data_IF_988539513576
#
_entry.id   IF_988539513576
#
_cell.length_a   1.000
_cell.length_b   1.000
_cell.length_c   1.000
_cell.angle_alpha   90.00
_cell.angle_beta   90.00
_cell.angle_gamma   90.00
#
_symmetry.space_group_name_H-M   'P 1'
#
loop_
_entity.id
_entity.type
_entity.pdbx_description
1 polymer ?
#
# COMPACT_ATOMS: atom_id res chain seq x y z
N UNK A 1 -6.99 3.99 -1.22
CA UNK A 1 -6.02 3.37 -2.40
C UNK A 1 -5.45 2.19 -1.05
N UNK A 2 -4.78 2.61 -0.26
CA UNK A 2 -3.82 2.02 0.30
C UNK A 2 -4.33 0.71 1.12
N UNK A 3 -5.38 1.05 2.04
CA UNK A 3 -6.56 -0.50 2.32
C UNK A 3 -6.66 -2.06 1.51
N UNK A 4 -6.71 -1.15 0.32
CA UNK A 4 -7.30 -2.14 -1.07
C UNK A 4 -5.93 -3.05 -0.96
N UNK A 5 -4.53 -2.38 -1.11
CA UNK A 5 -3.44 -2.96 -1.63
C UNK A 5 -3.10 -4.18 0.55
N UNK A 6 -3.24 -3.51 1.44
CA UNK A 6 -2.70 -4.60 2.44
C UNK A 6 -3.77 -5.49 2.73
N UNK A 7 -5.14 -5.58 2.58
CA UNK A 7 -6.17 -6.15 2.29
C UNK A 7 -5.50 -7.44 1.20
N UNK A 8 -5.66 -6.74 -0.19
CA UNK A 8 -5.40 -7.69 -1.20
C UNK A 8 -4.15 -8.40 -1.41
N UNK A 9 -3.07 -7.65 -0.66
CA UNK A 9 -1.46 -8.47 -1.44
C UNK A 9 -1.14 -9.63 -0.03
N UNK A 10 -2.16 -9.92 1.42
CA UNK A 10 -1.73 -10.73 2.27
C UNK A 10 -2.33 -12.03 2.44
N UNK A 11 -2.09 -12.80 1.02
CA UNK A 11 -2.01 -14.13 0.46
C UNK A 11 -0.78 -14.53 -0.03
N UNK A 12 -0.70 -16.07 0.53
CA UNK A 12 0.75 -16.93 0.16
C UNK A 12 0.31 -18.16 -0.50
N UNK A 13 0.00 -18.26 -1.44
CA UNK A 13 0.29 -19.86 -2.00
C UNK A 13 1.49 -20.18 -1.52
N UNK A 14 2.59 -19.94 -1.71
CA UNK A 14 3.97 -20.46 -0.48
C UNK A 14 3.86 -21.19 0.63
N UNK A 15 2.82 -20.40 1.64
CA UNK A 15 2.45 -20.51 2.91
C UNK A 15 1.27 -22.18 2.82
N UNK A 16 0.32 -21.49 2.24
CA UNK A 16 -0.58 -22.90 1.15
C UNK A 16 -0.01 -24.65 1.41
N UNK A 17 1.47 -23.78 0.37
CA UNK A 17 1.82 -25.50 0.15
C UNK A 17 2.84 -25.86 0.95
N UNK A 18 3.37 -25.18 2.28
CA UNK A 18 3.71 -25.94 3.29
C UNK A 18 2.43 -26.22 4.33
N UNK A 19 1.12 -26.14 3.82
CA UNK A 19 0.06 -26.45 4.80
C UNK A 19 -0.26 -25.68 6.28
N UNK A 20 0.58 -24.24 5.74
CA UNK A 20 0.02 -22.84 6.55
C UNK A 20 -1.34 -22.43 5.98
N UNK A 21 -2.26 -21.83 6.64
CA UNK A 21 -2.84 -20.89 6.17
C UNK A 21 -1.68 -19.41 5.74
N UNK A 22 -2.26 -19.24 4.33
CA UNK A 22 -1.48 -18.16 3.71
C UNK A 22 -1.88 -16.62 3.48
N UNK A 23 -3.13 -16.76 4.05
CA UNK A 23 -4.05 -15.35 3.60
C UNK A 23 -5.29 -15.48 2.82
N UNK A 24 -6.29 -15.01 2.60
CA UNK A 24 -7.23 -14.65 1.90
C UNK A 24 -7.52 -13.94 0.31
N UNK A 25 -6.08 -13.15 0.64
CA UNK A 25 -5.96 -11.33 -0.50
C UNK A 25 -6.91 -10.95 -0.24
N UNK A 26 -7.45 -10.63 -1.37
CA UNK A 26 -9.12 -9.32 -1.27
C UNK A 26 -9.96 -10.33 -0.72
N UNK A 27 -10.31 -9.96 0.84
CA UNK A 27 -11.67 -11.48 1.40
C UNK A 27 -11.95 -9.95 2.46
N UNK A 28 -11.44 -9.29 2.67
CA UNK A 28 -11.68 -8.09 3.90
C UNK A 28 -11.34 -8.12 5.14
N UNK A 29 -10.06 -9.24 5.72
CA UNK A 29 -10.11 -10.08 6.63
C UNK A 29 -9.46 -8.64 7.44
N UNK A 30 -8.61 -7.69 6.84
CA UNK A 30 -7.89 -5.90 7.37
C UNK A 30 -8.69 -5.74 8.10
N UNK A 31 -10.45 -5.68 8.07
CA UNK A 31 -11.30 -5.07 8.03
C UNK A 31 -11.93 -6.03 9.71
N UNK A 32 -12.51 -7.33 9.15
CA UNK A 32 -13.01 -7.88 9.80
C UNK A 32 -12.67 -8.14 11.40
N UNK A 33 -10.89 -8.97 10.95
CA UNK A 33 -10.02 -8.69 11.95
C UNK A 33 -9.03 -8.01 12.01
N UNK A 34 -9.48 -6.48 12.11
CA UNK A 34 -8.70 -5.02 12.81
C UNK A 34 -7.87 -5.58 13.81
N UNK A 35 -8.39 -5.65 15.12
CA UNK A 35 -7.90 -5.79 16.53
C UNK A 35 -6.75 -6.69 15.74
N UNK A 36 -6.15 -7.48 15.10
CA UNK A 36 -5.18 -8.25 14.76
C UNK A 36 -4.72 -7.94 13.86
N UNK A 37 -4.76 -7.44 12.51
CA UNK A 37 -4.62 -7.42 11.38
C UNK A 37 -3.66 -5.74 11.58
N UNK A 38 -4.57 -5.09 12.02
CA UNK A 38 -3.95 -3.56 12.16
C UNK A 38 -2.62 -3.09 13.91
N UNK A 39 -2.75 -4.17 14.21
CA UNK A 39 -1.18 -4.78 15.43
C UNK A 39 -0.17 -5.22 14.42
N UNK A 40 -0.11 -5.27 13.30
CA UNK A 40 1.18 -5.90 12.03
C UNK A 40 1.70 -4.29 12.29
N UNK A 41 2.75 -4.42 12.62
CA UNK A 41 3.81 -3.24 11.80
C UNK A 41 3.99 -3.03 10.52
N UNK A 42 3.43 -3.40 9.37
CA UNK A 42 2.92 -2.91 8.10
C UNK A 42 2.02 -2.32 7.63
N UNK A 43 0.89 -2.44 8.80
CA UNK A 43 -0.10 -1.85 8.85
C UNK A 43 -0.46 -0.45 9.93
N UNK A 44 0.34 -0.10 10.15
CA UNK A 44 0.22 0.81 11.08
C UNK A 44 -0.53 2.26 10.63
N UNK A 45 -1.36 2.54 11.04
CA UNK A 45 -1.88 3.69 10.52
C UNK A 45 -3.52 3.49 9.92
N UNK A 46 -3.75 2.18 9.88
CA UNK A 46 -4.76 1.45 9.13
C UNK A 46 -6.14 1.37 9.68
N UNK A 47 -6.07 1.44 11.01
CA UNK A 47 -6.98 1.64 11.97
C UNK A 47 -8.27 2.75 11.66
N UNK A 48 -7.37 3.97 12.14
CA UNK A 48 -7.93 5.01 11.35
C UNK A 48 -8.73 5.24 10.01
N UNK A 49 -8.41 4.88 9.14
CA UNK A 49 -9.50 4.49 7.68
C UNK A 49 -10.54 3.09 8.23
N UNK A 50 -10.23 2.08 8.87
CA UNK A 50 -11.31 1.10 8.71
C UNK A 50 -12.20 1.94 10.31
N UNK A 51 -11.76 2.41 11.19
CA UNK A 51 -12.72 3.48 11.62
C UNK A 51 -13.74 4.27 10.76
N UNK A 52 -12.97 5.22 10.47
CA UNK A 52 -14.00 6.22 8.81
C UNK A 52 -14.85 5.29 8.08
N UNK A 53 -14.42 4.13 7.51
CA UNK A 53 -15.06 3.70 6.60
C UNK A 53 -16.21 2.54 7.20
N UNK A 54 -16.08 2.55 8.34
CA UNK A 54 -17.16 1.27 9.04
C UNK A 54 -18.32 2.14 8.87
N UNK A 55 -18.86 3.04 9.39
CA UNK A 55 -20.31 3.79 8.99
C UNK A 55 -20.80 3.85 7.95
N UNK A 56 -19.78 3.98 7.28
CA UNK A 56 -20.92 3.19 5.58
C UNK A 56 -20.53 2.00 4.83
N UNK A 57 -20.35 1.37 5.27
CA UNK A 57 -19.98 -0.48 5.26
C UNK A 57 -21.26 -0.81 5.95
N UNK A 58 -21.80 -0.08 6.99
CA UNK A 58 -22.84 -1.06 7.53
C UNK A 58 -24.01 -0.68 7.44
N UNK A 59 -24.54 0.66 6.33
CA UNK A 59 -25.32 1.21 5.30
C UNK A 59 -25.40 0.76 4.06
N UNK A 60 -24.44 -0.01 3.93
CA UNK A 60 -24.18 -0.43 2.23
C UNK A 60 -24.84 -1.59 1.53
N UNK A 61 -24.77 -2.53 2.64
CA UNK A 61 -25.42 -3.89 2.41
C UNK A 61 -24.30 -4.78 1.88
N UNK A 62 -23.10 -4.40 1.69
CA UNK A 62 -22.22 -4.73 1.00
C UNK A 62 -21.06 -5.91 1.66
N UNK A 63 -20.51 -6.84 1.40
CA UNK A 63 -19.30 -7.68 1.98
C UNK A 63 -19.07 -6.63 2.62
N UNK A 64 -17.64 -7.17 3.23
CA UNK A 64 -16.51 -5.75 4.03
C UNK A 64 -15.48 -6.18 2.93
N UNK A 65 -15.23 -7.12 1.93
CA UNK A 65 -14.61 -7.56 1.21
C UNK A 65 -14.49 -7.01 -0.32
N UNK A 66 -15.95 -6.70 -0.73
CA UNK A 66 -16.52 -5.90 -1.96
C UNK A 66 -16.55 -4.28 -1.69
N UNK A 67 -16.44 -3.86 -0.50
CA UNK A 67 -16.72 -3.07 0.01
C UNK A 67 -15.16 -2.16 -0.50
N UNK A 68 -14.06 -2.40 0.58
CA UNK A 68 -12.66 -2.27 0.09
C UNK A 68 -12.14 -1.51 -0.62
N UNK A 69 -12.83 -2.43 -2.08
CA UNK A 69 -12.28 -2.54 -2.95
C UNK A 69 -13.07 -1.50 -3.68
N UNK A 70 -14.58 -1.56 -3.47
CA UNK A 70 -15.03 0.04 -4.00
C UNK A 70 -14.83 1.03 -3.27
N UNK A 71 -14.65 1.34 -2.13
CA UNK A 71 -14.26 2.22 -1.28
C UNK A 71 -12.55 2.64 -2.19
N UNK A 72 -11.88 1.81 -2.58
CA UNK A 72 -10.52 2.39 -3.34
C UNK A 72 -10.93 2.75 -4.77
N UNK A 73 -11.92 2.26 -5.39
CA UNK A 73 -12.00 2.52 -6.89
C UNK A 73 -12.59 4.17 -6.97
N UNK A 74 -13.46 4.23 -5.66
CA UNK A 74 -14.45 5.41 -5.56
C UNK A 74 -13.40 6.77 -5.05
N UNK A 75 -12.33 6.20 -4.31
CA UNK A 75 -10.87 7.19 -4.03
C UNK A 75 -9.95 7.79 -5.46
N UNK A 76 -9.90 6.84 -6.04
CA UNK A 76 -8.75 7.15 -7.11
C UNK A 76 -9.66 7.84 -7.72
N UNK A 77 -11.19 7.25 -8.42
CA UNK A 77 -11.91 8.33 -9.31
C UNK A 77 -12.28 9.83 -9.30
N UNK A 78 -11.91 10.40 -7.68
CA UNK A 78 -12.06 11.55 -7.17
C UNK A 78 -10.70 12.44 -7.53
N UNK A 79 -9.35 11.53 -7.76
CA UNK A 79 -8.38 12.41 -8.38
C UNK A 79 -7.94 12.52 -9.74
N UNK A 80 -7.93 13.46 -10.15
CA UNK A 80 -7.74 14.03 -11.61
C UNK A 80 -6.43 13.34 -12.38
N UNK A 81 -6.92 12.92 -13.76
CA UNK A 81 -5.56 11.97 -14.32
C UNK A 81 -5.91 10.55 -13.77
N UNK A 82 -6.81 9.98 -12.90
CA UNK A 82 -6.85 8.91 -12.50
C UNK A 82 -7.32 8.11 -14.08
N UNK A 83 -7.92 6.55 -14.17
CA UNK A 83 -8.13 5.94 -15.32
C UNK A 83 -9.57 5.31 -15.07
N UNK A 84 -10.65 5.24 -15.72
CA UNK A 84 -11.56 4.54 -15.12
C UNK A 84 -11.27 3.51 -13.84
N UNK A 85 -12.19 3.77 -13.00
CA UNK A 85 -12.14 1.92 -12.15
C UNK A 85 -12.48 0.91 -12.63
N UNK A 86 -12.12 -0.13 -12.77
CA UNK A 86 -13.43 -1.39 -12.81
C UNK A 86 -13.76 -1.82 -11.16
N UNK A 87 -15.31 -1.40 -11.22
CA UNK A 87 -15.02 -2.64 -9.50
C UNK A 87 -16.00 -4.11 -10.11
N UNK A 88 -15.36 -5.03 -9.51
CA UNK A 88 -16.17 -6.34 -9.43
C UNK A 88 -16.81 -7.21 -8.15
N UNK A 89 -17.71 -7.02 -8.05
CA UNK A 89 -18.34 -7.79 -6.68
C UNK A 89 -18.52 -9.39 -6.68
N UNK A 90 -18.65 -9.59 -5.55
CA UNK A 90 -18.42 -11.19 -5.56
C UNK A 90 -17.96 -11.41 -4.51
N UNK A 91 -16.96 -11.02 -3.43
CA UNK A 91 -15.97 -11.59 -2.64
C UNK A 91 -17.08 -11.98 -1.70
N UNK A 92 -16.33 -13.15 -1.20
CA UNK A 92 -16.48 -13.37 0.60
C UNK A 92 -15.58 -12.93 1.83
N UNK A 93 -16.68 -12.74 2.59
CA UNK A 93 -15.72 -11.60 3.95
C UNK A 93 -15.14 -13.63 4.29
N UNK A 94 -13.73 -13.24 4.87
CA UNK A 94 -12.73 -13.73 5.63
C UNK A 94 -13.52 -14.62 6.48
N UNK A 95 -12.71 -15.87 7.09
CA UNK A 95 -13.51 -16.31 7.71
C UNK A 95 -11.89 -16.51 8.97
N UNK A 96 -10.73 -16.23 8.60
CA UNK A 96 -9.67 -15.95 9.63
C UNK A 96 -8.55 -15.06 8.90
N UNK A 97 -7.95 -13.94 10.32
CA UNK A 97 -6.98 -13.18 9.74
C UNK A 97 -5.73 -13.70 8.73
N UNK A 98 -5.17 -13.00 7.96
CA UNK A 98 -4.32 -13.24 7.47
C UNK A 98 -3.04 -13.20 8.19
N UNK A 99 -1.83 -13.97 8.14
CA UNK A 99 -0.83 -14.22 8.63
C UNK A 99 -0.12 -12.67 8.55
N UNK A 100 0.74 -12.23 9.41
CA UNK A 100 1.66 -11.10 9.21
C UNK A 100 3.15 -11.67 8.74
N UNK A 101 3.83 -10.49 7.79
CA UNK A 101 5.08 -10.17 6.94
C UNK A 101 4.49 -10.58 5.81
N UNK A 102 3.43 -10.30 5.50
CA UNK A 102 2.67 -10.92 3.62
C UNK A 102 2.77 -9.41 3.20
N UNK A 103 3.09 -8.27 4.13
CA UNK A 103 2.87 -7.03 3.45
C UNK A 103 4.02 -6.65 3.28
N UNK A 104 5.30 -5.78 2.37
CA UNK A 104 6.15 -5.29 2.14
C UNK A 104 6.49 -4.16 2.85
N UNK A 105 7.23 -3.90 4.01
CA UNK A 105 7.87 -2.70 4.48
C UNK A 105 9.13 -1.82 3.67
N UNK A 106 8.75 -0.42 4.10
CA UNK A 106 9.35 0.49 3.40
C UNK A 106 11.02 0.46 3.19
N UNK A 107 11.59 -0.64 4.49
CA UNK A 107 12.77 -0.97 4.88
C UNK A 107 13.44 -2.51 4.18
N UNK A 108 12.11 -2.77 3.28
CA UNK A 108 12.62 -4.27 2.95
C UNK A 108 13.69 -4.63 1.55
N UNK A 109 14.18 -5.33 1.09
CA UNK A 109 15.11 -5.80 0.33
C UNK A 109 14.37 -5.80 -0.94
N UNK A 110 14.93 -5.31 -2.27
CA UNK A 110 13.93 -5.53 -3.66
C UNK A 110 14.05 -6.81 -3.73
N UNK A 111 15.14 -7.72 -3.71
CA UNK A 111 14.59 -9.43 -3.61
C UNK A 111 13.48 -9.65 -3.15
N UNK A 112 13.55 -9.25 -1.76
CA UNK A 112 11.99 -9.87 -1.53
C UNK A 112 10.87 -9.03 -1.46
N UNK A 113 10.54 -7.88 -1.70
CA UNK A 113 9.74 -7.36 -2.17
C UNK A 113 9.46 -7.84 -3.78
N UNK A 114 10.24 -8.18 -4.37
CA UNK A 114 9.81 -9.05 -5.67
C UNK A 114 8.97 -9.97 -5.73
N UNK A 115 9.90 -10.99 -4.61
CA UNK A 115 9.21 -12.29 -4.56
C UNK A 115 8.15 -11.71 -3.49
N UNK A 116 7.79 -11.40 -3.00
CA UNK A 116 6.64 -11.08 -2.38
C UNK A 116 5.72 -10.75 -3.18
N UNK A 117 5.71 -9.68 -4.25
CA UNK A 117 4.89 -9.87 -5.50
C UNK A 117 4.51 -10.78 -6.42
N UNK A 118 5.32 -11.52 -6.71
CA UNK A 118 5.35 -12.75 -7.18
C UNK A 118 4.97 -13.99 -6.82
N UNK A 119 5.05 -14.42 -5.07
CA UNK A 119 4.19 -15.14 -4.08
C UNK A 119 2.71 -14.60 -4.04
N UNK A 120 2.27 -13.53 -3.81
CA UNK A 120 0.66 -13.01 -3.67
C UNK A 120 0.18 -13.27 -4.89
N UNK A 121 0.48 -12.87 -6.50
CA UNK A 121 -0.55 -12.36 -7.12
C UNK A 121 -0.03 -13.42 -8.60
N UNK A 122 1.42 -13.73 -8.72
CA UNK A 122 2.35 -14.06 -9.98
C UNK A 122 2.74 -13.06 -10.68
N UNK A 123 2.73 -11.52 -9.93
CA UNK A 123 2.97 -10.38 -10.28
C UNK A 123 4.88 -10.03 -10.81
N UNK A 124 5.26 -10.00 -11.98
CA UNK A 124 6.11 -9.29 -12.18
C UNK A 124 7.09 -8.31 -11.47
N UNK A 125 8.30 -8.20 -12.20
CA UNK A 125 9.21 -6.82 -11.65
C UNK A 125 8.52 -5.44 -12.27
N UNK A 126 8.21 -5.71 -13.48
CA UNK A 126 7.46 -4.66 -13.91
C UNK A 126 5.82 -4.44 -13.53
N UNK A 127 4.84 -5.18 -13.12
CA UNK A 127 3.66 -5.44 -12.61
C UNK A 127 3.81 -4.46 -11.07
N UNK A 128 4.77 -4.59 -10.20
CA UNK A 128 5.59 -4.06 -9.24
C UNK A 128 5.57 -3.09 -9.44
N UNK A 129 6.65 -2.53 -10.38
CA UNK A 129 6.15 -0.91 -10.86
C UNK A 129 4.98 -0.37 -11.14
N UNK A 130 4.41 -0.67 -11.37
CA UNK A 130 3.08 -0.34 -12.34
C UNK A 130 2.07 -0.12 -10.53
N UNK A 131 2.12 -0.97 -9.46
CA UNK A 131 1.75 -0.62 -8.29
C UNK A 131 2.03 0.59 -7.18
N UNK A 132 3.21 0.81 -7.44
CA UNK A 132 3.56 2.07 -6.92
C UNK A 132 3.25 3.35 -7.18
N UNK A 133 2.48 3.21 -8.35
CA UNK A 133 1.94 4.36 -9.17
C UNK A 133 0.75 5.17 -8.23
N UNK A 134 0.25 4.18 -7.05
CA UNK A 134 -0.78 3.81 -5.89
C UNK A 134 -0.41 5.32 -5.07
N UNK A 135 1.45 5.77 -5.03
CA UNK A 135 2.16 6.59 -4.62
C UNK A 135 2.26 8.09 -5.06
N UNK A 136 1.21 8.22 -5.62
CA UNK A 136 1.38 9.55 -6.62
C UNK A 136 0.12 10.02 -6.17
N UNK A 137 -0.55 9.63 -5.35
CA UNK A 137 -1.68 9.97 -4.65
C UNK A 137 -1.36 9.58 -3.25
N UNK A 138 -0.70 9.41 -2.45
CA UNK A 138 -0.14 9.24 -1.35
C UNK A 138 0.47 10.34 -0.20
N UNK A 139 0.63 9.97 0.92
CA UNK A 139 1.39 10.83 1.95
C UNK A 139 1.11 9.48 3.19
N UNK A 140 2.32 9.77 3.58
CA UNK A 140 2.90 9.14 4.65
C UNK A 140 2.42 9.87 6.36
N UNK A 141 1.75 8.96 7.29
CA UNK A 141 1.55 9.67 8.67
C UNK A 141 2.32 9.35 9.49
N UNK A 142 2.84 8.10 9.48
CA UNK A 142 3.31 7.07 10.78
C UNK A 142 4.67 6.78 11.17
N UNK A 143 5.76 6.73 9.34
CA UNK A 143 6.96 6.92 9.40
C UNK A 143 7.93 7.88 10.46
N UNK A 144 7.17 9.13 9.97
CA UNK A 144 8.05 10.06 10.48
C UNK A 144 6.95 10.91 11.39
N UNK A 145 6.28 10.67 12.97
CA UNK A 145 5.06 11.40 13.14
C UNK A 145 4.97 12.50 13.84
N UNK A 146 6.17 13.56 13.26
CA UNK A 146 6.32 14.93 13.57
C UNK A 146 5.72 15.38 11.89
N UNK A 147 5.75 14.94 11.15
CA UNK A 147 5.63 15.69 9.64
C UNK A 147 4.34 14.20 9.17
N UNK A 148 3.43 14.31 9.79
CA UNK A 148 2.24 13.35 9.26
C UNK A 148 1.26 14.42 8.12
N UNK A 149 1.00 13.43 7.00
CA UNK A 149 0.39 13.99 5.67
C UNK A 149 1.55 14.37 4.90
N UNK A 150 2.54 14.10 4.83
CA UNK A 150 4.07 14.59 3.84
C UNK A 150 3.77 13.62 2.60
N UNK A 151 3.90 14.10 1.79
CA UNK A 151 3.30 13.73 0.37
C UNK A 151 4.75 12.80 -0.24
N UNK A 152 4.59 11.76 -1.04
CA UNK A 152 5.38 11.15 -2.01
C UNK A 152 5.72 11.72 -2.94
N UNK A 153 4.80 12.58 -4.04
CA UNK A 153 5.59 13.32 -4.81
C UNK A 153 5.34 14.62 -4.50
N UNK A 154 4.86 16.00 -5.61
CA UNK A 154 5.10 17.12 -5.68
C UNK A 154 3.64 17.43 -6.09
N UNK A 155 2.81 16.64 -6.14
CA UNK A 155 1.27 16.28 -7.03
C UNK A 155 0.58 15.67 -5.96
N UNK A 156 0.17 15.30 -4.67
CA UNK A 156 -0.63 14.31 -4.45
C UNK A 156 -2.07 14.18 -4.45
N UNK A 157 -2.74 15.82 -4.83
CA UNK A 157 -4.22 15.73 -5.45
C UNK A 157 -4.26 14.86 -6.98
N UNK A 158 -3.10 14.52 -7.53
CA UNK A 158 -2.93 14.88 -8.94
C UNK A 158 -2.72 13.00 -9.26
N UNK A 159 -3.66 12.23 -10.24
CA UNK A 159 -3.10 10.82 -10.75
C UNK A 159 -2.37 11.18 -12.00
N UNK A 160 -1.00 11.24 -11.81
CA UNK A 160 -0.03 11.35 -12.74
C UNK A 160 1.55 10.62 -12.59
N UNK A 161 2.61 11.27 -13.48
CA UNK A 161 3.41 10.32 -13.21
C UNK A 161 4.90 11.14 -12.72
N UNK A 162 4.16 12.12 -11.79
CA UNK A 162 5.05 13.17 -10.85
C UNK A 162 6.62 12.38 -10.35
N UNK A 163 5.56 11.20 -8.76
CA UNK A 163 6.28 10.30 -7.92
C UNK A 163 7.02 8.99 -8.94
N UNK A 164 7.55 9.52 -9.89
CA UNK A 164 7.91 8.47 -10.62
C UNK A 164 9.34 9.18 -11.27
N UNK A 165 9.16 10.43 -11.59
CA UNK A 165 10.29 11.96 -11.96
C UNK A 165 10.79 12.47 -10.45
N UNK A 166 10.02 12.58 -9.57
CA UNK A 166 10.84 13.16 -7.88
C UNK A 166 11.34 11.56 -7.52
N UNK A 167 11.19 10.63 -7.58
CA UNK A 167 11.95 9.37 -6.95
C UNK A 167 13.14 9.32 -7.70
N UNK A 168 13.20 9.80 -8.86
CA UNK A 168 15.01 9.73 -9.70
C UNK A 168 15.49 11.09 -9.85
N UNK A 169 15.44 12.10 -8.68
CA UNK A 169 15.57 12.65 -8.58
C UNK A 169 16.68 12.69 -7.14
N UNK A 170 18.11 13.19 -7.35
CA UNK A 170 19.24 13.35 -6.16
C UNK A 170 18.37 13.72 -5.09
N UNK A 171 18.02 12.83 -3.84
CA UNK A 171 17.80 13.42 -2.85
C UNK A 171 18.82 14.55 -1.93
N UNK A 172 18.42 15.25 -1.63
CA UNK A 172 19.24 16.10 -0.96
C UNK A 172 19.19 16.60 0.75
N UNK A 173 17.73 16.18 1.40
CA UNK A 173 17.24 16.60 2.46
C UNK A 173 16.44 15.62 3.32
N UNK A 174 16.54 15.67 4.82
CA UNK A 174 14.72 15.28 4.80
C UNK A 174 13.91 16.00 5.40
N UNK A 175 12.59 16.03 4.90
CA UNK A 175 11.66 16.65 5.17
C UNK A 175 11.65 17.19 6.81
N UNK A 176 11.98 15.52 7.92
CA UNK A 176 11.82 15.67 9.01
C UNK A 176 12.70 15.26 9.30
N UNK A 177 12.50 14.29 11.03
CA UNK A 177 13.88 13.65 11.12
C UNK A 177 14.61 12.92 10.43
N UNK A 178 15.51 12.79 10.74
CA UNK A 178 16.66 11.68 9.67
C UNK A 178 16.70 10.70 10.96
N UNK A 179 17.31 9.57 10.12
CA UNK A 179 17.35 7.90 10.88
C UNK A 179 16.62 7.14 10.90
N UNK A 180 15.00 7.61 10.59
CA UNK A 180 14.35 6.13 10.71
C UNK A 180 14.32 5.37 9.61
N UNK A 181 14.34 4.04 10.06
CA UNK A 181 14.24 3.16 9.39
C UNK A 181 13.30 3.05 8.07
N UNK A 182 13.74 2.89 6.93
CA UNK A 182 12.85 2.66 5.72
C UNK A 182 12.71 4.19 5.22
N UNK A 183 13.10 5.07 5.62
CA UNK A 183 13.34 6.57 5.06
C UNK A 183 14.96 6.82 4.15
N UNK A 184 14.84 7.82 3.51
CA UNK A 184 16.19 8.23 2.64
C UNK A 184 15.63 9.61 2.14
N UNK A 185 16.76 10.30 2.23
CA UNK A 185 16.58 12.19 1.78
C UNK A 185 15.88 12.25 0.36
N UNK A 186 14.81 13.02 0.77
CA UNK A 186 14.03 13.49 -0.42
C UNK A 186 14.81 14.79 -1.45
N UNK A 187 14.10 14.87 -2.66
CA UNK A 187 14.79 15.97 -3.67
C UNK A 187 14.37 17.41 -3.20
N UNK A 188 12.75 17.17 -2.96
CA UNK A 188 12.28 18.67 -2.60
C UNK A 188 11.77 19.11 -1.19
N UNK A 189 11.54 20.30 -0.90
CA UNK A 189 11.38 20.69 0.69
C UNK A 189 9.61 20.00 0.63
N UNK A 190 9.35 19.09 1.46
CA UNK A 190 7.95 19.07 2.24
C UNK A 190 7.82 17.90 1.57
N UNK A 191 8.54 17.21 0.36
CA UNK A 191 8.38 15.72 0.15
C UNK A 191 9.14 14.56 0.90
N UNK A 192 8.65 13.32 0.74
CA UNK A 192 8.92 12.49 2.10
C UNK A 192 9.40 11.11 1.00
N UNK A 193 10.18 10.70 1.27
CA UNK A 193 10.71 9.50 -0.01
C UNK A 193 11.09 8.25 1.02
N UNK A 194 10.39 7.01 0.40
CA UNK A 194 10.60 5.59 1.37
C UNK A 194 11.89 4.61 0.54
N UNK A 195 12.73 4.06 1.31
CA UNK A 195 13.73 3.65 1.03
C UNK A 195 13.44 2.49 -0.10
N UNK A 196 12.58 1.99 -0.16
CA UNK A 196 12.02 0.45 -1.10
C UNK A 196 12.04 1.59 -2.44
N UNK A 197 11.02 2.36 -2.58
CA UNK A 197 10.72 3.79 -3.85
C UNK A 197 11.93 4.07 -4.27
N UNK A 198 12.73 4.34 -3.27
CA UNK A 198 13.97 4.68 -3.88
C UNK A 198 15.34 3.73 -4.41
N UNK A 199 15.21 2.45 -3.80
CA UNK A 199 16.03 1.49 -4.35
C UNK A 199 15.08 0.84 -6.07
N UNK A 200 14.23 0.46 -5.84
CA UNK A 200 13.01 0.37 -7.22
C UNK A 200 13.26 1.20 -7.83
N UNK A 201 13.33 2.15 -8.35
CA UNK A 201 13.55 3.45 -8.96
C UNK A 201 15.45 3.43 -10.03
N UNK A 202 16.39 2.23 -9.02
CA UNK A 202 17.36 2.41 -9.41
C UNK A 202 18.10 0.77 -9.68
N UNK A 203 16.95 -0.19 -9.27
CA UNK A 203 17.78 -1.62 -9.61
C UNK A 203 17.50 -1.67 -10.92
N UNK A 204 18.54 -2.25 -11.64
CA UNK A 204 18.58 -2.61 -12.93
C UNK A 204 17.13 -3.28 -13.48
N UNK A 205 16.95 -4.00 -12.49
CA UNK A 205 15.40 -4.87 -13.08
C UNK A 205 14.10 -4.22 -13.11
N UNK A 206 13.87 -2.75 -12.34
CA UNK A 206 13.01 -2.03 -12.44
C UNK A 206 13.39 -0.34 -12.63
N UNK A 207 14.31 -0.21 -13.15
CA UNK A 207 15.15 1.28 -13.43
C UNK A 207 14.33 1.55 -14.86
#
# INVERSE_FOLDING_TARGET
>A
LRLTFHDAIAISPALEAQGTFGGGGADGSIVIFADTETGFPANIGLDEVIAIQKPFLERSNMTVADFIQFAGAVAVTNCPGAPPMPVFVGRKDATQPAPDGLVPEPFDQIDDVLARFNDAGGFDELETVWFLIAHTVAAQNDIDPTIPRTPLDSTPELFDGQFFIDTQLRGTSFPGESGIQGTVMSPLKGEFRLQTDHLLARDSRTA
#
